data_IF_839485168295
#
_entry.id   IF_839485168295
#
_cell.length_a   1.000
_cell.length_b   1.000
_cell.length_c   1.000
_cell.angle_alpha   90.00
_cell.angle_beta   90.00
_cell.angle_gamma   90.00
#
_symmetry.space_group_name_H-M   'P 1'
#
loop_
_entity.id
_entity.type
_entity.pdbx_description
1 polymer ?
#
# COMPACT_ATOMS: atom_id res chain seq x y z
N UNK A 1 7.95 17.73 -0.35
CA UNK A 1 6.85 17.03 0.72
C UNK A 1 6.34 15.54 0.08
N UNK A 2 6.57 14.66 0.63
CA UNK A 2 5.89 13.63 0.41
C UNK A 2 5.03 12.46 1.85
N UNK A 3 3.91 12.10 1.38
CA UNK A 3 3.05 11.98 2.62
C UNK A 3 3.14 10.22 2.50
N UNK A 4 3.60 9.63 3.84
CA UNK A 4 3.69 8.45 3.60
C UNK A 4 2.79 7.82 4.52
N UNK A 5 1.09 6.78 4.07
CA UNK A 5 0.49 6.15 5.34
C UNK A 5 0.99 4.74 5.75
N UNK A 6 0.62 4.82 6.65
CA UNK A 6 1.28 3.12 7.33
C UNK A 6 0.23 3.16 8.31
N UNK A 7 -0.34 1.39 7.86
CA UNK A 7 -1.36 0.94 9.09
C UNK A 7 -0.84 0.70 10.32
N UNK A 8 -1.19 0.90 11.17
CA UNK A 8 -0.56 0.79 12.44
C UNK A 8 -1.36 -0.14 13.22
N UNK A 9 -0.85 -0.56 14.22
CA UNK A 9 -1.43 -1.51 15.75
C UNK A 9 0.11 -0.82 16.77
N UNK A 10 -1.09 0.28 17.74
CA UNK A 10 0.18 1.00 18.56
C UNK A 10 1.08 1.41 17.31
N UNK A 11 2.33 1.06 17.63
CA UNK A 11 3.88 1.50 17.28
C UNK A 11 4.27 0.58 16.15
N UNK A 12 3.74 -0.81 15.84
CA UNK A 12 3.89 -1.55 14.85
C UNK A 12 3.11 -1.27 13.80
N UNK A 13 3.50 -1.83 12.58
CA UNK A 13 2.71 -1.97 11.08
C UNK A 13 1.85 -3.32 11.13
N UNK A 14 0.38 -2.65 11.25
CA UNK A 14 -0.29 -3.82 11.04
C UNK A 14 -0.20 -4.83 9.80
N UNK A 15 -0.49 -6.66 9.96
CA UNK A 15 -0.29 -7.49 9.30
C UNK A 15 -1.59 -7.05 8.30
N UNK A 16 -2.86 -6.39 8.61
CA UNK A 16 -3.77 -6.15 7.67
C UNK A 16 -4.29 -4.71 8.15
N UNK A 17 -4.14 -4.17 6.46
CA UNK A 17 -4.41 -3.17 6.38
C UNK A 17 -5.89 -2.70 6.37
N UNK A 18 -6.75 -3.32 6.38
CA UNK A 18 -8.30 -2.95 6.50
C UNK A 18 -8.41 -3.58 8.08
N UNK A 19 -8.17 -3.54 8.82
CA UNK A 19 -8.26 -4.51 10.20
C UNK A 19 -7.35 -3.45 11.25
N UNK A 20 -6.67 -2.55 10.75
CA UNK A 20 -5.79 -1.64 11.63
C UNK A 20 -6.17 -0.54 12.11
N UNK A 21 -6.26 -0.67 13.52
CA UNK A 21 -6.82 0.37 14.66
C UNK A 21 -6.71 1.97 14.09
N UNK A 22 -5.29 1.65 13.39
CA UNK A 22 -5.01 3.46 13.23
C UNK A 22 -3.91 3.45 12.25
N UNK A 23 -4.22 4.66 10.87
CA UNK A 23 -2.83 4.78 10.76
C UNK A 23 -2.44 5.94 10.66
N UNK A 24 -0.93 6.02 10.52
CA UNK A 24 0.54 7.03 10.94
C UNK A 24 0.50 7.14 9.38
N UNK A 25 0.20 9.16 10.04
CA UNK A 25 0.62 9.28 8.64
C UNK A 25 1.77 10.64 8.48
N UNK A 26 2.97 10.20 7.85
CA UNK A 26 4.40 10.33 7.95
C UNK A 26 4.48 11.40 6.86
N UNK A 27 5.09 13.15 7.47
CA UNK A 27 5.18 13.56 6.17
C UNK A 27 6.77 13.79 6.06
N UNK A 28 7.35 13.41 4.82
CA UNK A 28 8.73 13.51 4.78
C UNK A 28 9.04 14.43 3.88
N UNK A 29 9.91 15.60 4.02
CA UNK A 29 10.66 16.20 3.30
C UNK A 29 12.45 16.20 3.56
N UNK A 30 13.07 16.43 2.34
CA UNK A 30 14.60 16.24 2.35
C UNK A 30 14.78 15.14 3.01
N UNK A 31 14.09 13.65 3.01
CA UNK A 31 14.58 11.89 4.06
C UNK A 31 14.45 12.60 5.01
N UNK A 32 13.99 13.52 5.78
CA UNK A 32 13.87 13.30 7.18
C UNK A 32 11.86 13.56 7.48
N UNK A 33 11.43 12.86 8.65
CA UNK A 33 10.04 13.03 8.81
C UNK A 33 9.98 14.36 9.30
N UNK A 34 8.90 15.31 9.17
CA UNK A 34 8.56 16.55 9.77
C UNK A 34 7.48 16.74 10.56
N UNK A 35 6.57 15.69 9.91
CA UNK A 35 5.23 15.74 10.58
C UNK A 35 4.98 14.01 10.88
N UNK A 36 4.29 13.80 12.33
CA UNK A 36 3.61 12.52 12.14
C UNK A 36 2.51 12.98 12.65
N UNK A 37 1.21 12.53 12.36
CA UNK A 37 0.00 12.55 12.33
C UNK A 37 -0.66 11.14 12.27
N UNK A 38 -1.55 10.92 13.39
CA UNK A 38 -2.16 9.45 13.75
C UNK A 38 -3.48 9.61 13.08
N UNK A 39 -4.40 8.81 12.35
CA UNK A 39 -5.66 8.85 12.01
C UNK A 39 -6.10 7.62 12.28
N UNK A 40 -7.63 7.58 13.29
CA UNK A 40 -8.18 6.40 13.94
C UNK A 40 -8.88 6.01 12.93
N UNK A 41 -8.92 4.95 12.69
CA UNK A 41 -9.69 3.92 12.21
C UNK A 41 -11.04 4.17 12.33
N UNK A 42 -12.02 4.94 11.28
CA UNK A 42 -13.53 5.13 12.08
C UNK A 42 -14.59 3.81 11.43
N UNK A 43 -14.05 2.66 10.63
CA UNK A 43 -14.45 1.65 10.78
C UNK A 43 -14.21 0.59 9.41
N UNK A 44 -14.39 -0.41 9.31
CA UNK A 44 -13.78 -1.85 8.29
C UNK A 44 -14.94 -1.21 7.17
N UNK A 45 -14.65 -0.38 6.63
CA UNK A 45 -15.76 -0.44 5.68
C UNK A 45 -15.27 -0.31 4.11
N UNK A 46 -15.32 -1.17 3.09
CA UNK A 46 -14.48 -1.59 1.79
C UNK A 46 -14.47 -0.07 1.24
N UNK A 47 -13.18 0.24 0.62
CA UNK A 47 -13.06 1.37 0.17
C UNK A 47 -12.91 2.79 0.63
N UNK A 48 -13.35 2.79 2.29
CA UNK A 48 -13.38 4.23 2.49
C UNK A 48 -11.97 4.41 3.09
N UNK A 49 -11.35 3.83 3.67
CA UNK A 49 -9.82 4.05 3.89
C UNK A 49 -9.23 4.17 3.11
N UNK A 50 -9.26 3.86 1.51
CA UNK A 50 -8.32 4.69 0.83
C UNK A 50 -8.68 6.35 0.00
N UNK A 51 -9.96 6.40 0.46
CA UNK A 51 -10.39 7.39 0.59
C UNK A 51 -9.99 8.45 1.23
N UNK A 52 -10.37 8.06 2.74
CA UNK A 52 -9.73 8.65 3.88
C UNK A 52 -7.98 9.08 3.45
N UNK A 53 -7.26 8.07 3.15
CA UNK A 53 -6.06 8.24 2.97
C UNK A 53 -5.63 9.69 1.83
N UNK A 54 -6.40 9.10 0.70
CA UNK A 54 -6.58 10.36 -0.20
C UNK A 54 -7.04 11.76 0.23
N UNK A 55 -7.50 11.76 0.68
CA UNK A 55 -8.31 13.37 1.02
C UNK A 55 -7.35 13.59 2.50
N UNK A 56 -6.38 12.79 3.16
CA UNK A 56 -5.61 13.22 4.23
C UNK A 56 -4.12 14.03 3.35
N UNK A 57 -4.09 13.42 1.76
CA UNK A 57 -2.58 13.85 0.96
C UNK A 57 -1.66 12.50 0.58
N UNK A 58 -1.79 11.64 1.25
CA UNK A 58 -1.35 10.27 1.23
C UNK A 58 -0.71 10.17 -0.11
N UNK A 59 0.50 10.16 -0.57
CA UNK A 59 1.49 9.68 -1.67
C UNK A 59 1.65 8.58 -1.76
N UNK A 60 2.17 8.13 -0.92
CA UNK A 60 2.40 6.59 -0.99
C UNK A 60 1.72 5.51 0.78
N UNK A 61 1.54 4.33 0.45
CA UNK A 61 1.10 3.73 1.37
C UNK A 61 1.70 2.31 1.80
N UNK A 62 2.49 2.09 2.85
CA UNK A 62 3.08 0.90 3.53
C UNK A 62 2.94 0.52 3.96
N UNK A 63 1.97 -1.25 4.03
CA UNK A 63 2.16 -2.11 4.87
C UNK A 63 2.57 -3.18 4.64
N UNK A 64 2.41 -3.97 5.48
CA UNK A 64 3.06 -5.64 5.46
C UNK A 64 1.55 -6.13 3.92
N UNK A 65 1.02 -6.22 4.50
CA UNK A 65 -0.16 -6.52 3.40
C UNK A 65 -1.15 -6.22 3.09
N UNK A 66 -1.60 -6.14 1.79
CA UNK A 66 -3.08 -4.81 1.35
C UNK A 66 -3.87 -5.65 0.25
N UNK A 67 -4.94 -5.73 0.61
CA UNK A 67 -6.29 -6.11 -0.05
C UNK A 67 -6.31 -5.44 -1.90
N UNK A 68 -6.85 -6.44 -2.94
CA UNK A 68 -6.39 -6.11 -3.88
C UNK A 68 -7.08 -4.75 -4.44
N UNK A 69 -8.59 -4.50 -3.61
CA UNK A 69 -9.33 -3.84 -3.88
C UNK A 69 -8.65 -2.54 -3.19
N UNK A 70 -8.47 -2.47 -2.70
CA UNK A 70 -7.57 -1.49 -1.62
C UNK A 70 -6.55 -0.33 -3.02
N UNK A 71 -5.98 -1.61 -3.36
CA UNK A 71 -4.87 -1.37 -4.68
C UNK A 71 -5.07 -0.41 -5.31
N UNK A 72 -6.09 -1.13 -6.23
CA UNK A 72 -6.60 -0.92 -7.08
C UNK A 72 -7.69 0.71 -6.82
N UNK A 73 -7.81 1.11 -5.92
CA UNK A 73 -8.40 2.25 -5.45
C UNK A 73 -7.59 3.40 -5.19
N UNK A 74 -6.17 3.19 -4.81
CA UNK A 74 -4.80 3.67 -4.68
C UNK A 74 -4.54 4.07 -5.81
N UNK A 75 -4.01 3.04 -6.67
CA UNK A 75 -3.37 3.48 -8.08
C UNK A 75 -4.65 4.31 -8.94
N UNK A 76 -5.74 3.65 -8.69
CA UNK A 76 -6.93 5.09 -9.51
C UNK A 76 -6.59 6.22 -8.67
N UNK A 77 -5.79 6.53 -7.87
CA UNK A 77 -5.96 7.93 -6.85
C UNK A 77 -4.31 8.10 -7.49
N UNK A 78 -3.68 7.77 -8.55
CA UNK A 78 -2.08 8.49 -8.23
C UNK A 78 -1.41 7.97 -6.91
N UNK A 79 -1.83 6.93 -6.06
CA UNK A 79 -1.42 6.47 -4.70
C UNK A 79 -0.53 5.61 -4.94
N UNK A 80 1.20 5.52 -4.40
CA UNK A 80 1.74 4.09 -4.56
C UNK A 80 0.99 3.40 -3.39
N UNK A 81 1.64 1.92 -3.59
CA UNK A 81 1.51 0.90 -2.51
C UNK A 81 2.84 0.41 -2.41
N UNK A 82 3.55 -0.17 -1.25
CA UNK A 82 4.73 -0.74 -0.71
C UNK A 82 3.78 -1.68 0.09
N UNK A 83 3.92 -3.23 0.02
CA UNK A 83 3.63 -4.25 0.35
C UNK A 83 5.19 -4.78 0.70
N UNK A 84 5.19 -6.18 2.18
CA UNK A 84 6.20 -6.15 2.40
C UNK A 84 7.31 -5.35 3.93
N UNK A 85 6.46 -4.35 4.17
CA UNK A 85 7.26 -3.94 5.53
C UNK A 85 6.76 -4.29 6.70
N UNK A 86 7.41 -5.05 7.93
CA UNK A 86 7.11 -5.49 9.12
C UNK A 86 8.01 -4.76 10.34
N UNK A 87 7.45 -4.86 11.60
CA UNK A 87 8.12 -4.14 12.38
C UNK A 87 7.39 -3.01 12.73
N UNK A 88 8.31 -1.55 13.43
CA UNK A 88 8.07 -0.16 13.88
C UNK A 88 7.49 0.35 12.18
N UNK A 89 6.52 1.11 12.62
CA UNK A 89 6.08 2.11 11.50
C UNK A 89 7.35 3.24 11.01
N UNK A 90 8.02 4.07 12.27
CA UNK A 90 8.99 4.74 12.06
C UNK A 90 9.74 4.41 11.29
N UNK A 91 10.10 3.36 11.44
CA UNK A 91 11.67 2.40 10.50
C UNK A 91 11.47 1.98 9.50
N UNK A 92 10.34 1.70 9.03
CA UNK A 92 9.66 1.29 7.49
C UNK A 92 9.72 2.77 6.92
N UNK A 93 9.53 3.77 7.07
CA UNK A 93 9.26 5.15 6.31
C UNK A 93 11.16 5.38 6.43
N UNK A 94 12.11 4.96 7.43
CA UNK A 94 13.70 5.55 7.55
C UNK A 94 14.14 4.26 6.60
N UNK A 95 13.53 2.85 6.15
CA UNK A 95 14.01 2.00 5.40
C UNK A 95 13.77 1.94 3.84
N UNK A 96 12.28 2.97 3.59
CA UNK A 96 12.10 3.28 2.42
C UNK A 96 12.95 4.48 1.69
N UNK A 97 13.31 5.40 3.01
CA UNK A 97 14.49 6.90 2.48
C UNK A 97 15.44 6.06 1.84
N UNK A 98 15.75 4.94 2.68
CA UNK A 98 17.21 4.48 2.18
C UNK A 98 17.41 3.50 1.13
N UNK A 99 15.85 3.66 0.50
CA UNK A 99 15.34 2.70 -0.48
C UNK A 99 16.08 1.04 -0.71
N UNK A 100 15.78 0.84 0.42
CA UNK A 100 15.27 -0.43 0.79
C UNK A 100 13.97 -1.38 0.90
N UNK A 101 13.21 -0.41 1.04
CA UNK A 101 11.76 -0.82 0.49
C UNK A 101 11.56 -0.74 -1.08
N UNK A 102 11.50 -1.75 -1.92
CA UNK A 102 11.25 -1.44 -3.26
C UNK A 102 9.44 -0.99 -3.23
N UNK A 103 9.53 -0.22 -4.29
CA UNK A 103 8.10 0.03 -4.23
C UNK A 103 7.39 -1.11 -5.14
N UNK A 104 6.22 -1.67 -4.70
CA UNK A 104 5.67 -3.11 -5.53
C UNK A 104 5.22 -2.71 -6.73
N UNK A 105 6.09 -2.31 -8.13
CA UNK A 105 5.56 -1.69 -9.37
C UNK A 105 4.59 -2.57 -9.48
N UNK A 106 3.22 -2.04 -9.42
CA UNK A 106 2.16 -2.39 -9.98
C UNK A 106 2.35 -2.76 -11.51
N UNK A 107 3.56 -3.78 -11.79
CA UNK A 107 3.50 -4.14 -12.57
C UNK A 107 2.66 -6.08 -12.64
N UNK A 108 1.16 -5.65 -12.34
CA UNK A 108 0.68 -6.78 -12.94
C UNK A 108 0.85 -7.03 -14.81
N UNK A 109 1.61 -7.17 -15.18
CA UNK A 109 2.69 -7.23 -16.44
C UNK A 109 2.00 -9.21 -16.23
N UNK A 110 0.69 -9.14 -16.21
CA UNK A 110 0.38 -10.44 -17.34
C UNK A 110 -0.24 -9.41 -18.54
N UNK A 111 0.98 -9.31 -18.81
CA UNK A 111 0.77 -9.12 -20.65
C UNK A 111 0.49 -10.95 -21.00
N UNK A 112 -0.77 -11.06 -21.57
CA UNK A 112 -0.89 -11.64 -22.99
C UNK A 112 0.21 -12.53 -23.01
N UNK A 113 -0.50 -14.08 -22.56
CA UNK A 113 0.13 -15.21 -23.40
C UNK A 113 -1.57 -15.70 -23.62
N UNK A 114 -2.20 -14.86 -24.69
CA UNK A 114 -3.13 -15.22 -26.07
C UNK A 114 -2.64 -16.66 -26.50
N UNK A 115 -1.66 -17.74 -25.85
CA UNK A 115 -1.25 -18.87 -26.69
C UNK A 115 -2.91 -19.61 -27.28
N UNK A 116 -3.59 -18.98 -28.29
CA UNK A 116 -3.81 -19.94 -29.24
C UNK A 116 -3.03 -20.41 -29.84
N UNK A 117 -3.18 -21.86 -29.43
CA UNK A 117 -2.72 -23.06 -30.13
C UNK A 117 -3.50 -24.33 -30.00
N UNK A 118 -4.73 -24.67 -30.81
CA UNK A 118 -5.10 -25.88 -31.07
C UNK A 118 -4.31 -27.28 -30.17
N UNK A 119 -5.77 -27.85 -29.90
CA UNK A 119 -6.01 -29.38 -28.83
C UNK A 119 -6.98 -29.85 -29.88
N UNK A 120 -6.33 -30.53 -31.04
CA UNK A 120 -7.23 -31.48 -32.16
C UNK A 120 -8.23 -32.43 -31.03
N UNK A 121 -8.99 -32.60 -32.06
CA UNK A 121 -10.31 -34.09 -31.73
C UNK A 121 -9.57 -35.28 -31.44
N UNK A 122 -9.49 -35.57 -30.66
CA UNK A 122 -9.18 -37.71 -29.94
C UNK A 122 -10.78 -38.45 -30.70
N UNK A 123 -10.58 -38.52 -31.50
CA UNK A 123 -11.51 -39.83 -32.14
C UNK A 123 -10.51 -41.10 -32.55
N UNK A 124 -10.80 -42.04 -31.67
CA UNK A 124 -10.23 -43.58 -31.78
C UNK A 124 -11.39 -44.38 -30.84
#
# INVERSE_FOLDING_TARGET
>A
MKKIAIPVNGENISAHFGHAPAFNLYTVDNEEIKNEEEIENPGHQPGLLPKLLNEAGADLVISSGMGQKAIAIFAKNNIDVICGAKGNARKAVEEFLHGKLAKSDNNCSHGEEGHHHNGSAHHH
#
